data_IF_200860717824
#
_entry.id   IF_200860717824
#
_cell.length_a   1.000
_cell.length_b   1.000
_cell.length_c   1.000
_cell.angle_alpha   90.00
_cell.angle_beta   90.00
_cell.angle_gamma   90.00
#
_symmetry.space_group_name_H-M   'P 1'
#
loop_
_entity.id
_entity.type
_entity.pdbx_description
1 polymer ?
#
# COMPACT_ATOMS: atom_id res chain seq x y z
N UNK A 1 3.39 5.14 4.38
CA UNK A 1 3.84 5.79 3.60
C UNK A 1 2.35 6.68 3.08
N UNK A 2 2.53 7.19 3.53
CA UNK A 2 1.67 9.03 3.15
C UNK A 2 1.48 9.25 1.19
N UNK A 3 0.85 9.37 0.55
CA UNK A 3 1.07 10.11 -0.62
C UNK A 3 0.32 11.52 -0.51
N UNK A 4 0.21 12.18 -0.58
CA UNK A 4 -0.64 13.71 -1.25
C UNK A 4 -0.85 14.09 -2.91
N UNK A 5 -1.65 12.93 -3.17
CA UNK A 5 -1.91 13.32 -4.39
C UNK A 5 -1.58 14.89 -5.29
N UNK A 6 -1.90 15.96 -3.96
CA UNK A 6 -1.95 16.91 -4.99
C UNK A 6 -0.73 17.90 -4.93
N UNK A 7 0.28 17.16 -3.79
CA UNK A 7 1.52 17.84 -3.96
C UNK A 7 2.36 16.48 -4.62
N UNK A 8 2.03 15.60 -4.91
CA UNK A 8 3.27 14.58 -5.56
C UNK A 8 4.16 14.08 -4.39
N UNK A 9 4.22 13.86 -2.92
CA UNK A 9 5.07 13.88 -1.77
C UNK A 9 4.58 12.76 -1.48
N UNK A 10 5.45 11.95 -0.77
CA UNK A 10 5.35 11.02 -0.09
C UNK A 10 6.04 11.54 1.10
N UNK A 11 5.33 10.93 2.41
CA UNK A 11 5.40 11.31 3.49
C UNK A 11 5.72 9.98 4.42
N UNK A 12 6.84 9.60 5.32
CA UNK A 12 6.71 9.01 6.10
C UNK A 12 6.08 9.37 8.02
N UNK A 13 5.05 9.04 8.11
CA UNK A 13 4.22 9.16 9.10
C UNK A 13 3.70 7.87 10.06
N UNK A 14 4.32 7.99 11.77
CA UNK A 14 4.13 6.66 12.54
C UNK A 14 2.46 7.03 12.93
N UNK A 15 2.14 5.96 12.31
CA UNK A 15 0.54 5.49 12.69
C UNK A 15 0.62 4.30 13.77
N UNK A 16 -0.94 4.47 14.04
CA UNK A 16 -1.23 3.21 14.77
C UNK A 16 -1.53 2.25 13.88
N UNK A 17 -1.31 0.96 14.46
CA UNK A 17 -1.71 -0.05 13.66
C UNK A 17 -2.89 -0.61 13.44
N UNK A 18 -3.70 -1.74 12.58
CA UNK A 18 -4.65 -2.02 13.05
C UNK A 18 -5.02 -3.63 13.45
N UNK A 19 -5.81 -3.62 13.34
CA UNK A 19 -6.23 -5.24 14.81
C UNK A 19 -5.90 -6.28 14.25
N UNK A 20 -5.55 -6.83 12.41
CA UNK A 20 -5.27 -7.67 11.42
C UNK A 20 -3.65 -7.43 11.84
N UNK A 21 -3.27 -6.82 11.46
CA UNK A 21 -1.57 -6.12 11.83
C UNK A 21 -1.25 -6.77 13.32
N UNK A 22 -2.09 -6.40 14.49
CA UNK A 22 -1.48 -6.26 15.60
C UNK A 22 -1.61 -7.96 15.74
N UNK A 23 -2.86 -8.68 15.53
CA UNK A 23 -2.82 -10.50 15.04
C UNK A 23 -1.79 -11.18 14.85
N UNK A 24 -1.61 -10.70 13.60
CA UNK A 24 -0.14 -10.89 12.75
C UNK A 24 1.09 -10.85 13.42
N UNK A 25 0.75 -9.99 14.10
CA UNK A 25 2.45 -9.96 14.81
C UNK A 25 2.20 -10.90 16.30
N UNK A 26 1.24 -10.70 16.49
CA UNK A 26 0.87 -12.22 17.99
C UNK A 26 1.38 -13.51 17.11
N UNK A 27 1.26 -14.03 16.34
CA UNK A 27 1.26 -14.96 15.17
C UNK A 27 2.57 -15.20 15.52
N UNK A 28 3.53 -13.87 15.04
CA UNK A 28 5.28 -14.53 14.80
C UNK A 28 5.85 -15.01 16.42
N UNK A 29 5.07 -14.59 17.23
CA UNK A 29 5.72 -14.99 18.65
C UNK A 29 5.91 -16.74 18.65
N UNK A 30 4.30 -17.22 18.48
CA UNK A 30 4.20 -18.55 18.96
C UNK A 30 4.64 -19.64 17.48
N UNK A 31 5.37 -19.91 16.40
CA UNK A 31 5.94 -20.59 15.61
C UNK A 31 5.54 -22.06 15.97
N UNK A 32 6.75 -22.43 17.07
CA UNK A 32 6.90 -23.76 17.22
C UNK A 32 6.68 -24.18 18.73
N UNK A 33 7.10 -23.08 19.57
CA UNK A 33 6.37 -22.83 20.70
C UNK A 33 5.63 -22.12 21.33
N UNK A 34 4.93 -22.06 22.32
CA UNK A 34 4.06 -21.03 23.07
C UNK A 34 5.06 -19.52 23.28
N UNK A 35 4.30 -18.92 22.80
CA UNK A 35 5.11 -17.78 22.61
C UNK A 35 4.48 -16.12 23.29
N UNK A 36 4.64 -15.72 23.86
CA UNK A 36 4.13 -14.29 24.82
C UNK A 36 3.87 -13.57 23.71
N UNK A 37 3.26 -12.54 23.95
CA UNK A 37 2.71 -11.08 22.81
C UNK A 37 2.76 -10.40 24.01
N UNK A 38 3.53 -8.80 23.87
CA UNK A 38 3.05 -7.95 24.97
C UNK A 38 2.85 -7.19 24.23
N UNK A 39 1.25 -6.40 24.33
CA UNK A 39 0.59 -5.27 24.07
C UNK A 39 1.12 -3.96 24.48
N UNK A 40 1.82 -2.64 24.20
CA UNK A 40 2.33 -2.16 24.94
C UNK A 40 0.92 -0.53 24.68
N UNK A 41 -0.16 -1.08 24.66
CA UNK A 41 -0.87 -0.32 24.58
C UNK A 41 -2.73 -0.85 25.63
N UNK A 42 -3.44 -0.10 25.85
CA UNK A 42 -4.73 -0.33 26.79
C UNK A 42 -5.38 -1.13 25.81
N UNK A 43 -6.03 -2.07 26.83
CA UNK A 43 -7.11 -3.47 25.93
C UNK A 43 -8.61 -2.34 25.30
N UNK A 44 -8.60 -1.07 26.03
CA UNK A 44 -10.27 -0.73 25.27
C UNK A 44 -9.61 -0.07 23.91
N UNK A 45 -8.08 0.60 24.14
CA UNK A 45 -8.26 1.25 22.71
C UNK A 45 -8.14 0.54 21.80
N UNK A 46 -7.18 -1.18 21.59
CA UNK A 46 -8.10 -1.82 21.13
C UNK A 46 -8.88 -2.38 20.59
N UNK A 47 -10.19 -2.00 21.02
CA UNK A 47 -11.24 -2.41 21.03
C UNK A 47 -11.99 -1.29 20.05
N UNK A 48 -11.74 -0.03 20.55
CA UNK A 48 -12.47 1.52 20.43
C UNK A 48 -11.71 2.37 19.19
N UNK A 49 -10.33 2.11 19.45
CA UNK A 49 -9.68 3.02 18.54
C UNK A 49 -8.92 2.67 17.29
N UNK A 50 -8.99 1.40 17.15
CA UNK A 50 -7.88 0.90 16.03
C UNK A 50 -8.54 0.16 15.33
N UNK A 51 -8.69 0.29 13.64
CA UNK A 51 -9.11 0.32 12.84
C UNK A 51 -8.93 -1.76 12.37
N UNK A 52 -10.11 -1.91 11.69
CA UNK A 52 -9.86 -3.66 11.72
C UNK A 52 -9.05 -3.84 10.94
N UNK A 53 -8.79 -3.75 9.86
CA UNK A 53 -7.74 -3.45 8.83
C UNK A 53 -7.02 -2.12 8.17
N UNK A 54 -5.72 -2.61 7.90
CA UNK A 54 -5.22 -1.27 7.22
C UNK A 54 -5.96 -1.24 6.01
N UNK A 55 -5.93 0.23 5.58
CA UNK A 55 -6.37 1.01 4.19
C UNK A 55 -5.51 -0.13 3.04
N UNK A 56 -5.34 -0.17 1.98
CA UNK A 56 -5.37 -0.64 0.73
C UNK A 56 -3.99 -0.15 0.59
N UNK A 57 -2.78 -0.68 0.08
CA UNK A 57 -1.73 0.15 -0.95
C UNK A 57 -2.01 0.88 -1.73
N UNK A 58 -2.92 0.22 -2.46
CA UNK A 58 -3.29 1.18 -3.94
C UNK A 58 -4.16 2.55 -3.86
N UNK A 59 -4.37 2.56 -2.69
CA UNK A 59 -4.86 3.78 -2.07
C UNK A 59 -4.38 4.87 -1.76
N UNK A 60 -3.13 4.86 -1.40
CA UNK A 60 -2.23 5.44 0.29
C UNK A 60 -0.66 5.39 -1.02
N UNK A 61 -0.59 4.95 -2.44
CA UNK A 61 0.22 5.49 -3.05
C UNK A 61 0.53 5.71 -4.89
N UNK A 62 1.28 6.25 -5.06
CA UNK A 62 1.05 6.55 -6.40
C UNK A 62 1.11 5.30 -7.76
N UNK A 63 0.02 5.03 -8.96
CA UNK A 63 0.52 3.66 -9.37
C UNK A 63 0.53 3.73 -10.36
N UNK A 64 1.81 5.00 -10.77
CA UNK A 64 2.20 5.11 -12.08
C UNK A 64 3.55 4.32 -12.39
N UNK A 65 4.08 3.62 -11.49
CA UNK A 65 5.28 2.74 -11.94
C UNK A 65 4.45 1.40 -12.03
N UNK A 66 3.24 0.83 -11.28
CA UNK A 66 2.64 -0.41 -11.87
C UNK A 66 1.89 0.00 -13.14
N UNK A 67 1.50 0.96 -13.37
CA UNK A 67 0.63 1.22 -14.55
C UNK A 67 1.79 0.95 -15.97
N UNK A 68 2.91 1.77 -15.87
CA UNK A 68 3.94 1.81 -16.52
C UNK A 68 4.44 0.34 -16.76
N UNK A 69 4.98 -0.68 -15.43
CA UNK A 69 5.11 -2.15 -15.95
C UNK A 69 3.98 -3.04 -16.71
N UNK A 70 2.67 -2.80 -15.83
CA UNK A 70 1.73 -3.46 -16.69
C UNK A 70 1.84 -2.97 -18.25
N UNK A 71 1.93 -1.64 -18.54
CA UNK A 71 1.76 -1.49 -19.96
C UNK A 71 2.86 -1.83 -20.78
N UNK A 72 4.29 -2.66 -20.43
CA UNK A 72 5.30 -2.82 -20.85
C UNK A 72 4.91 -4.38 -20.97
N UNK A 73 4.24 -5.11 -20.06
CA UNK A 73 3.91 -6.42 -19.94
C UNK A 73 3.30 -6.48 -21.30
N UNK A 74 2.05 -5.89 -21.21
CA UNK A 74 0.89 -5.23 -22.23
C UNK A 74 1.22 -5.63 -23.92
N UNK A 75 1.94 -5.10 -24.01
CA UNK A 75 2.66 -4.58 -25.50
C UNK A 75 3.25 -6.05 -25.85
N UNK A 76 4.04 -6.42 -24.66
CA UNK A 76 4.84 -7.84 -25.02
C UNK A 76 3.80 -8.61 -25.12
N UNK A 77 2.45 -8.52 -24.67
CA UNK A 77 1.74 -10.01 -24.82
C UNK A 77 0.89 -9.71 -26.30
N UNK A 78 0.86 -8.31 -26.60
CA UNK A 78 -0.11 -8.27 -28.10
C UNK A 78 -1.64 -7.62 -27.47
N UNK A 79 -1.56 -7.21 -26.07
CA UNK A 79 -2.96 -6.96 -25.43
C UNK A 79 -2.44 -5.25 -25.72
N UNK A 80 -3.84 -4.65 -26.18
CA UNK A 80 -3.50 -3.11 -25.49
C UNK A 80 -4.55 -2.74 -23.81
N UNK A 81 -4.07 -1.99 -23.38
CA UNK A 81 -4.24 -1.60 -22.04
C UNK A 81 -5.02 0.32 -22.18
N UNK A 82 -5.13 0.51 -22.99
CA UNK A 82 -5.70 2.13 -23.14
C UNK A 82 -7.08 1.81 -23.02
N UNK A 83 -7.46 1.80 -21.80
CA UNK A 83 -8.60 2.23 -21.19
C UNK A 83 -8.32 3.83 -20.76
N UNK A 84 -9.38 4.28 -20.36
CA UNK A 84 -9.71 6.06 -19.82
C UNK A 84 -9.36 6.02 -18.37
N UNK A 85 -8.31 5.22 -17.82
CA UNK A 85 -8.48 5.02 -16.55
C UNK A 85 -6.55 5.95 -16.10
N UNK A 86 -5.59 6.28 -17.23
CA UNK A 86 -4.73 6.50 -17.05
C UNK A 86 -4.33 7.44 -16.04
N UNK A 87 -3.75 7.04 -15.18
CA UNK A 87 -3.22 8.12 -13.67
C UNK A 87 -2.36 9.42 -14.66
N UNK A 88 -2.61 10.60 -14.55
CA UNK A 88 -2.00 12.01 -15.17
C UNK A 88 -0.50 11.98 -15.05
N UNK A 89 0.17 11.50 -13.91
CA UNK A 89 1.25 11.33 -14.05
C UNK A 89 1.98 10.57 -14.98
N UNK A 90 1.17 9.10 -14.70
CA UNK A 90 2.03 7.87 -16.18
C UNK A 90 1.64 8.51 -17.33
N UNK A 91 1.00 9.49 -17.68
CA UNK A 91 0.82 10.09 -19.42
C UNK A 91 2.12 11.16 -19.48
N UNK A 92 2.15 11.57 -18.83
CA UNK A 92 3.29 12.73 -18.32
C UNK A 92 4.77 11.82 -18.67
N UNK A 93 4.80 10.69 -17.84
CA UNK A 93 5.80 10.02 -17.74
C UNK A 93 6.11 8.86 -19.12
N UNK A 94 5.45 8.76 -19.62
CA UNK A 94 5.01 8.04 -20.79
C UNK A 94 5.63 9.20 -21.96
N UNK A 95 4.90 10.45 -22.00
CA UNK A 95 5.75 11.61 -22.88
C UNK A 95 7.16 11.59 -23.10
N UNK A 96 7.55 11.67 -21.73
CA UNK A 96 9.43 11.53 -21.97
C UNK A 96 10.42 10.58 -21.49
N UNK A 97 9.79 9.77 -22.23
CA UNK A 97 10.84 8.17 -22.56
C UNK A 97 11.03 8.64 -23.84
N UNK A 98 12.66 8.86 -24.44
CA UNK A 98 13.01 8.69 -25.84
C UNK A 98 12.73 7.51 -25.97
N UNK A 99 12.15 7.04 -27.74
CA UNK A 99 12.13 6.31 -28.76
C UNK A 99 13.24 5.06 -28.57
#
# INVERSE_FOLDING_TARGET
MDHDATKGIASLATKWISKAAATQRSGRAGRTQPGICLRLYPKQFHATAMPDFEPPESMSLSLDRLYLQAKQLSERLGRSLDGPGVPRQAAQLLAQMPE
#
